data_IF_648522061664
#
_entry.id   IF_648522061664
#
_cell.length_a   1.000
_cell.length_b   1.000
_cell.length_c   1.000
_cell.angle_alpha   90.00
_cell.angle_beta   90.00
_cell.angle_gamma   90.00
#
_symmetry.space_group_name_H-M   'P 1'
#
loop_
_entity.id
_entity.type
_entity.pdbx_description
1 polymer ?
#
# COMPACT_ATOMS: atom_id res chain seq x y z
N UNK A 1 7.32 6.63 -15.36
CA UNK A 1 6.92 5.51 -14.08
C UNK A 1 6.07 4.29 -14.26
N UNK A 2 6.40 3.11 -14.12
CA UNK A 2 5.19 2.09 -14.17
C UNK A 2 4.06 3.19 -13.41
N UNK A 3 2.97 3.16 -13.87
CA UNK A 3 1.25 3.23 -12.89
C UNK A 3 1.55 2.83 -11.63
N UNK A 4 1.72 1.40 -11.25
CA UNK A 4 1.74 0.43 -10.55
C UNK A 4 2.90 1.20 -9.08
N UNK A 5 4.07 1.26 -10.09
CA UNK A 5 5.16 2.02 -8.49
C UNK A 5 5.00 3.76 -8.42
N UNK A 6 4.26 3.82 -8.88
CA UNK A 6 3.96 5.49 -8.59
C UNK A 6 2.83 4.92 -7.75
N UNK A 7 1.90 4.47 -8.04
CA UNK A 7 1.32 4.04 -7.02
C UNK A 7 1.07 3.48 -5.55
N UNK A 8 2.28 2.47 -5.16
CA UNK A 8 2.68 1.56 -4.39
C UNK A 8 3.07 2.80 -3.50
N UNK A 9 4.22 3.82 -4.05
CA UNK A 9 5.72 4.64 -3.84
C UNK A 9 4.66 5.82 -2.75
N UNK A 10 3.28 6.37 -3.66
CA UNK A 10 2.30 7.45 -2.83
C UNK A 10 2.34 6.55 -2.08
N UNK A 11 1.46 5.12 -1.50
CA UNK A 11 0.56 4.57 -0.40
C UNK A 11 1.62 4.47 0.43
N UNK A 12 2.94 4.22 0.41
CA UNK A 12 4.09 4.20 1.44
C UNK A 12 4.70 5.77 2.10
N UNK A 13 4.50 6.35 1.27
CA UNK A 13 4.51 7.97 1.82
C UNK A 13 3.45 8.24 2.47
N UNK A 14 1.97 8.14 2.08
CA UNK A 14 1.21 8.52 3.09
C UNK A 14 1.02 7.37 4.23
N UNK A 15 1.50 6.20 4.26
CA UNK A 15 1.61 5.25 5.66
C UNK A 15 2.44 5.94 6.31
N UNK A 16 3.75 6.07 5.83
CA UNK A 16 4.88 6.86 6.55
C UNK A 16 4.35 7.90 7.01
N UNK A 17 3.93 8.99 6.62
CA UNK A 17 3.54 10.30 7.36
C UNK A 17 2.12 9.89 8.40
N UNK A 18 1.48 8.90 8.34
CA UNK A 18 0.31 8.72 9.25
C UNK A 18 1.29 7.79 10.53
N UNK A 19 2.10 7.02 9.98
CA UNK A 19 2.61 6.22 11.54
C UNK A 19 3.37 7.48 11.97
N UNK A 20 4.10 8.71 11.59
CA UNK A 20 4.87 8.94 12.87
C UNK A 20 3.94 10.46 13.52
N UNK A 21 2.52 10.60 13.07
CA UNK A 21 1.94 10.70 14.06
C UNK A 21 1.33 10.03 15.38
N UNK A 22 1.92 8.84 15.44
CA UNK A 22 1.49 7.19 16.52
C UNK A 22 2.38 7.20 17.00
N UNK A 23 2.27 6.21 18.37
CA UNK A 23 3.57 5.68 19.19
C UNK A 23 4.13 4.67 18.34
N UNK A 24 4.88 4.20 18.24
CA UNK A 24 6.24 5.22 19.15
C UNK A 24 7.18 5.87 18.04
N UNK A 25 6.30 6.00 17.04
CA UNK A 25 7.07 7.03 16.36
C UNK A 25 6.62 8.79 16.26
N UNK A 26 5.97 9.09 16.76
CA UNK A 26 5.62 10.48 17.61
C UNK A 26 6.37 10.72 18.37
N UNK A 27 7.37 9.67 19.10
CA UNK A 27 8.00 10.37 20.11
C UNK A 27 9.28 11.13 19.55
N UNK A 28 9.81 12.38 20.83
CA UNK A 28 10.93 12.45 20.68
C UNK A 28 12.28 12.52 20.41
N UNK A 29 12.17 11.20 20.90
CA UNK A 29 13.31 10.43 20.68
C UNK A 29 13.34 8.65 20.69
N UNK A 30 13.41 8.50 19.36
CA UNK A 30 13.36 7.17 18.90
C UNK A 30 14.15 6.21 19.18
N UNK A 31 13.84 4.72 19.61
CA UNK A 31 14.74 3.85 19.80
C UNK A 31 15.71 3.67 18.66
N UNK A 32 17.04 2.62 18.61
CA UNK A 32 17.95 2.90 17.61
C UNK A 32 16.77 1.87 16.64
N UNK A 33 15.95 0.83 16.97
CA UNK A 33 15.34 -0.09 15.74
C UNK A 33 14.34 0.72 15.17
N UNK A 34 13.72 1.77 15.78
CA UNK A 34 12.80 2.64 15.08
C UNK A 34 13.31 3.46 13.94
N UNK A 35 14.50 4.25 14.32
CA UNK A 35 15.43 4.88 13.58
C UNK A 35 15.79 4.46 12.42
N UNK A 36 16.35 2.92 12.79
CA UNK A 36 16.85 2.27 11.51
C UNK A 36 15.70 2.10 10.47
N UNK A 37 14.39 1.79 11.02
CA UNK A 37 12.97 1.57 10.60
C UNK A 37 12.68 2.05 9.43
N UNK A 38 12.76 3.78 9.90
CA UNK A 38 12.20 5.42 9.47
C UNK A 38 13.59 5.31 8.23
N UNK A 39 14.92 4.87 8.48
CA UNK A 39 16.02 4.99 7.22
C UNK A 39 16.01 4.14 6.34
N UNK A 40 15.35 2.99 6.58
CA UNK A 40 15.11 2.02 5.64
C UNK A 40 14.16 2.56 4.87
N UNK A 41 12.78 2.99 5.72
CA UNK A 41 11.75 3.47 4.43
C UNK A 41 12.08 4.44 3.48
N UNK A 42 12.96 5.53 3.93
CA UNK A 42 13.45 6.54 3.25
C UNK A 42 14.06 5.71 2.46
N UNK A 43 14.95 5.47 2.79
CA UNK A 43 15.88 4.77 1.85
C UNK A 43 15.18 4.19 0.91
N UNK A 44 14.09 3.38 0.47
CA UNK A 44 12.67 2.38 -0.13
C UNK A 44 12.01 3.56 -0.70
N UNK A 45 11.82 4.89 -0.72
CA UNK A 45 11.00 5.56 -1.01
C UNK A 45 11.94 6.42 -1.95
N UNK A 46 13.18 6.98 -1.70
CA UNK A 46 14.45 7.26 -2.20
C UNK A 46 14.48 6.22 -4.06
N UNK A 47 14.64 5.05 -3.53
CA UNK A 47 14.68 4.04 -4.99
C UNK A 47 13.75 3.82 -5.40
N UNK A 48 12.47 4.34 -5.23
CA UNK A 48 10.85 4.54 -6.30
C UNK A 48 11.48 5.17 -7.19
N UNK A 49 12.10 6.32 -7.42
CA UNK A 49 12.22 7.61 -7.87
C UNK A 49 13.64 6.88 -8.94
N UNK A 50 14.54 6.22 -8.62
CA UNK A 50 15.66 5.50 -9.35
C UNK A 50 15.45 4.65 -10.03
N UNK A 51 14.28 4.07 -10.26
CA UNK A 51 13.60 2.81 -10.39
C UNK A 51 14.49 1.35 -10.48
N UNK A 52 14.67 1.33 -9.35
CA UNK A 52 15.27 0.22 -8.64
C UNK A 52 14.62 -0.90 -9.34
N UNK A 53 14.96 -2.22 -10.05
CA UNK A 53 14.69 -3.50 -9.96
C UNK A 53 13.85 -4.44 -8.73
N UNK A 54 15.00 -3.69 -7.38
CA UNK A 54 14.53 -4.21 -6.56
C UNK A 54 13.35 -3.76 -5.69
N UNK A 55 13.06 -2.16 -5.65
CA UNK A 55 11.90 -1.66 -5.24
C UNK A 55 10.67 -2.09 -4.49
N UNK A 56 10.24 -3.54 -5.30
CA UNK A 56 9.03 -4.27 -4.90
C UNK A 56 9.80 -5.58 -3.86
N UNK A 57 10.56 -5.78 -4.13
CA UNK A 57 11.29 -6.79 -3.36
C UNK A 57 11.50 -6.19 -1.40
N UNK A 58 11.87 -5.00 -1.67
CA UNK A 58 13.07 -4.28 -0.40
C UNK A 58 11.08 -3.64 0.33
N UNK A 59 9.79 -3.15 -0.83
CA UNK A 59 9.05 -2.67 -0.48
C UNK A 59 8.06 -3.61 -0.06
N UNK A 60 8.10 -4.87 -0.05
CA UNK A 60 7.43 -5.90 0.10
C UNK A 60 8.19 -6.70 1.85
N UNK A 61 9.87 -6.62 2.17
CA UNK A 61 10.03 -7.01 3.21
C UNK A 61 10.10 -5.60 3.98
N UNK A 62 10.19 -4.38 3.84
CA UNK A 62 9.73 -3.02 4.50
C UNK A 62 8.48 -3.74 5.29
N UNK A 63 7.04 -4.10 4.23
CA UNK A 63 5.96 -4.21 4.96
C UNK A 63 5.35 -5.29 5.57
N UNK A 64 6.61 -6.10 5.41
CA UNK A 64 6.25 -7.56 5.72
C UNK A 64 6.91 -7.34 7.50
N UNK A 65 8.16 -6.18 7.65
CA UNK A 65 8.42 -5.88 8.69
C UNK A 65 7.91 -5.33 9.92
N UNK A 66 6.88 -4.32 9.36
CA UNK A 66 5.63 -3.32 9.78
C UNK A 66 4.95 -4.34 10.27
N UNK A 67 4.26 -4.97 9.87
CA UNK A 67 3.15 -5.81 10.34
C UNK A 67 3.44 -6.29 11.21
N UNK A 68 4.36 -6.82 11.38
CA UNK A 68 5.31 -8.02 12.49
C UNK A 68 5.71 -7.50 13.49
N UNK A 69 6.27 -5.82 13.74
CA UNK A 69 7.12 -5.52 14.47
C UNK A 69 5.90 -4.26 15.14
N UNK A 70 5.09 -3.19 14.41
CA UNK A 70 4.09 -2.87 14.70
C UNK A 70 2.55 -3.22 14.36
N UNK A 71 2.07 -3.98 14.85
CA UNK A 71 0.62 -4.82 14.82
C UNK A 71 -0.34 -3.48 15.17
N UNK A 72 -0.08 -2.76 16.46
CA UNK A 72 -0.99 -1.73 16.89
C UNK A 72 -1.92 -0.70 15.61
N UNK A 73 -0.08 -0.50 14.69
CA UNK A 73 -0.01 0.59 13.50
C UNK A 73 -0.30 0.37 12.37
N UNK A 74 -0.66 -1.23 12.03
CA UNK A 74 -1.60 -1.49 11.04
C UNK A 74 -2.87 -1.36 10.52
N UNK A 75 -4.15 -1.11 11.06
CA UNK A 75 -5.11 -0.47 10.95
C UNK A 75 -4.73 0.71 10.12
N UNK A 76 -3.75 1.45 9.87
CA UNK A 76 -3.59 2.78 9.73
C UNK A 76 -3.10 2.39 7.97
N UNK A 77 -2.86 1.04 7.61
CA UNK A 77 -2.13 0.43 6.75
C UNK A 77 -3.34 0.96 5.60
N UNK A 78 -3.42 1.16 4.76
CA UNK A 78 -4.17 0.81 3.31
C UNK A 78 -4.38 -0.45 2.54
N UNK A 79 -5.50 -0.64 2.25
CA UNK A 79 -5.54 -2.27 2.10
C UNK A 79 -5.03 -3.15 0.73
N UNK A 80 -4.68 -1.63 -0.16
CA UNK A 80 -4.23 -2.15 -1.23
C UNK A 80 -2.51 -2.06 -1.27
N UNK A 81 -1.83 -1.37 0.19
CA UNK A 81 -0.52 -2.45 0.48
C UNK A 81 -0.37 -3.85 0.52
N UNK A 82 -1.14 -4.09 0.65
CA UNK A 82 -1.88 -5.74 1.31
C UNK A 82 -1.74 -6.99 -0.28
N UNK A 83 -2.42 -5.86 -1.09
CA UNK A 83 -2.82 -6.66 -2.29
C UNK A 83 -1.65 -6.33 -3.13
N UNK A 84 -1.01 -5.21 -3.06
CA UNK A 84 0.47 -4.59 -4.34
C UNK A 84 1.54 -5.32 -3.88
N UNK A 85 1.44 -5.21 -2.54
CA UNK A 85 2.99 -5.27 -1.71
C UNK A 85 3.36 -6.87 -0.97
N UNK A 86 2.01 -6.83 -0.36
CA UNK A 86 1.74 -7.47 1.12
C UNK A 86 2.37 -9.21 1.15
N UNK A 87 2.72 -9.90 -0.27
CA UNK A 87 3.24 -11.01 -0.65
C UNK A 87 2.83 -12.02 0.34
N UNK A 88 3.94 -12.49 1.22
CA UNK A 88 2.92 -13.42 2.31
C UNK A 88 2.18 -13.09 3.20
N UNK A 89 1.79 -11.78 3.63
CA UNK A 89 0.69 -11.03 4.29
C UNK A 89 -0.59 -10.74 3.40
N UNK A 90 -0.36 -11.12 2.10
CA UNK A 90 -1.57 -11.13 1.17
C UNK A 90 -2.80 -12.08 1.89
N UNK A 91 -2.82 -13.07 2.68
CA UNK A 91 -3.79 -13.39 3.49
C UNK A 91 -4.69 -12.60 4.49
N UNK A 92 -4.04 -11.47 4.88
CA UNK A 92 -4.68 -10.62 5.54
C UNK A 92 -6.18 -9.91 4.85
N UNK A 93 -6.14 -9.86 3.91
CA UNK A 93 -7.17 -9.57 2.96
C UNK A 93 -8.19 -10.45 2.63
N UNK A 94 -9.26 -10.59 3.20
CA UNK A 94 -10.80 -11.06 2.84
C UNK A 94 -10.76 -11.62 1.24
N UNK A 95 -11.58 -12.60 0.98
CA UNK A 95 -11.90 -13.36 -0.41
C UNK A 95 -12.57 -11.87 -1.30
N UNK A 96 -13.45 -11.78 -0.63
CA UNK A 96 -14.47 -10.03 -1.75
C UNK A 96 -13.25 -9.32 -1.44
N UNK A 97 -12.25 -8.98 -0.96
CA UNK A 97 -11.06 -7.75 -0.91
C UNK A 97 -10.21 -8.11 -2.54
N UNK A 98 -9.77 -9.73 -2.30
CA UNK A 98 -9.14 -9.92 -2.86
C UNK A 98 -9.71 -10.08 -4.41
N UNK A 99 -10.79 -10.93 -4.59
CA UNK A 99 -11.81 -10.54 -5.81
C UNK A 99 -11.85 -9.19 -6.28
N UNK A 100 -11.94 -7.89 -5.34
CA UNK A 100 -12.39 -6.81 -5.81
C UNK A 100 -10.81 -6.45 -6.44
N UNK A 101 -9.74 -6.70 -5.89
CA UNK A 101 -8.52 -6.02 -6.44
C UNK A 101 -7.93 -7.02 -7.50
N UNK A 102 -8.13 -7.92 -8.09
CA UNK A 102 -8.07 -9.13 -9.08
C UNK A 102 -8.96 -8.35 -10.33
N UNK A 103 -10.37 -7.94 -9.80
CA UNK A 103 -10.95 -7.13 -10.93
C UNK A 103 -10.39 -5.85 -11.58
N UNK A 104 -9.46 -5.14 -10.51
CA UNK A 104 -8.96 -3.71 -10.40
C UNK A 104 -7.76 -4.43 -11.69
N UNK A 105 -6.98 -5.31 -11.33
CA UNK A 105 -5.69 -6.00 -12.32
C UNK A 105 -6.03 -5.93 -13.96
N UNK A 106 -7.07 -6.26 -13.64
CA UNK A 106 -7.86 -6.69 -14.97
C UNK A 106 -7.94 -5.70 -16.20
N UNK A 107 -8.84 -4.99 -14.94
CA UNK A 107 -8.92 -3.53 -15.69
C UNK A 107 -7.79 -2.94 -16.19
N UNK A 108 -6.56 -2.61 -15.45
CA UNK A 108 -5.73 -2.24 -15.65
C UNK A 108 -4.91 -2.94 -16.90
N UNK A 109 -4.63 -3.78 -17.15
CA UNK A 109 -3.84 -4.53 -18.03
C UNK A 109 -4.95 -4.39 -19.55
N UNK A 110 -6.40 -4.32 -19.49
CA UNK A 110 -7.42 -3.94 -20.53
C UNK A 110 -7.12 -2.02 -21.11
N UNK A 111 -6.83 -1.18 -19.73
CA UNK A 111 -6.49 -0.28 -20.38
C UNK A 111 -5.33 0.21 -20.86
N UNK A 112 -3.95 -0.58 -20.04
CA UNK A 112 -2.79 -0.40 -20.47
C UNK A 112 -2.34 -0.94 -21.74
N UNK A 113 -3.26 -2.21 -22.15
CA UNK A 113 -3.34 -3.12 -24.00
C UNK A 113 -3.98 -1.78 -25.08
N UNK A 114 -4.90 -0.60 -24.72
CA UNK A 114 -4.76 0.28 -25.21
C UNK A 114 -4.25 1.98 -25.36
N UNK A 115 -3.15 1.72 -24.22
CA UNK A 115 -1.95 2.47 -24.38
C UNK A 115 -2.83 3.90 -23.62
N UNK A 116 -3.87 4.05 -22.75
CA UNK A 116 -4.17 4.43 -21.79
C UNK A 116 -3.58 4.85 -20.79
N UNK A 117 -2.66 6.29 -20.09
CA UNK A 117 -2.57 6.55 -18.88
C UNK A 117 -3.45 6.43 -17.58
N UNK A 118 -3.15 5.34 -17.18
CA UNK A 118 -4.13 5.24 -15.54
C UNK A 118 -3.85 5.28 -14.36
N UNK A 119 -4.60 6.03 -13.79
CA UNK A 119 -4.45 6.22 -12.45
C UNK A 119 -4.55 5.22 -11.59
N UNK A 120 -4.30 4.95 -10.85
CA UNK A 120 -5.09 3.21 -10.33
C UNK A 120 -5.51 3.86 -8.61
N UNK A 121 -5.40 4.63 -8.18
CA UNK A 121 -5.83 5.39 -7.17
C UNK A 121 -7.51 5.82 -7.73
N UNK A 122 -7.71 6.75 -8.47
CA UNK A 122 -8.89 6.79 -9.29
C UNK A 122 -9.72 5.64 -9.41
N UNK A 123 -9.19 4.79 -10.12
CA UNK A 123 -9.93 3.22 -10.45
C UNK A 123 -10.48 2.65 -9.77
N UNK A 124 -9.93 2.28 -8.42
CA UNK A 124 -10.10 1.94 -6.92
C UNK A 124 -11.44 2.28 -6.61
N UNK A 125 -11.23 4.04 -6.73
CA UNK A 125 -12.43 4.55 -5.63
C UNK A 125 -13.50 4.35 -7.28
N UNK A 126 -13.59 4.63 -8.05
CA UNK A 126 -14.45 4.60 -9.00
C UNK A 126 -15.20 2.79 -8.78
N UNK A 127 -14.67 2.12 -8.64
CA UNK A 127 -15.04 0.06 -8.37
C UNK A 127 -14.94 0.01 -7.02
N UNK A 128 -14.97 1.23 -6.22
CA UNK A 128 -15.20 0.86 -4.45
C UNK A 128 -16.87 0.25 -4.39
N UNK A 129 -17.06 -0.53 -4.11
CA UNK A 129 -18.54 -0.96 -3.70
C UNK A 129 -19.01 -0.35 -2.69
N UNK A 130 -20.26 0.62 -3.90
CA UNK A 130 -20.58 1.63 -3.02
C UNK A 130 -21.93 0.68 -1.58
N UNK A 131 -21.44 1.23 -0.48
CA UNK A 131 -22.04 1.23 0.79
C UNK A 131 -24.22 1.04 0.53
N UNK A 132 -23.95 1.68 -0.20
CA UNK A 132 -25.45 2.10 -0.38
C UNK A 132 -26.42 1.14 -1.39
N UNK A 133 -26.42 -0.14 -1.31
CA UNK A 133 -27.09 -1.35 -1.33
C UNK A 133 -27.97 -1.78 -0.02
N UNK A 134 -27.74 -1.44 1.04
CA UNK A 134 -28.11 -2.08 2.31
C UNK A 134 -29.16 -1.09 2.80
N UNK A 135 -29.90 -0.12 2.41
CA UNK A 135 -30.98 0.73 2.75
C UNK A 135 -32.08 1.04 2.37
N UNK A 136 -32.45 0.05 1.78
CA UNK A 136 -33.88 -0.02 0.91
C UNK A 136 -34.54 -1.63 0.84
N UNK A 137 -34.23 -2.15 2.25
CA UNK A 137 -35.12 -3.32 2.77
C UNK A 137 -35.35 -3.48 3.95
N UNK A 138 -35.59 -2.27 4.88
CA UNK A 138 -36.45 -2.07 6.07
C UNK A 138 -37.66 -1.20 6.32
#
# INVERSE_FOLDING_TARGET
MSSRIQFIENLLQDLNQRITEHDPFDREILAEEEQDFINKWNALIASAETRSSEFLFDAQELIARFIRCYPNLVPLMRRELLYFVGGECLHFLGDEELAFYQSIDEQLFDLESTGKSVDIAELIELNRPNEESNTLLQ
#
